data_IF_807860409262
#
_entry.id   IF_807860409262
#
_cell.length_a   1.000
_cell.length_b   1.000
_cell.length_c   1.000
_cell.angle_alpha   90.00
_cell.angle_beta   90.00
_cell.angle_gamma   90.00
#
_symmetry.space_group_name_H-M   'P 1'
#
loop_
_entity.id
_entity.type
_entity.pdbx_description
1 polymer ?
#
# COMPACT_ATOMS: atom_id res chain seq x y z
N UNK A 1 -3.46 -16.79 -43.55
CA UNK A 1 -4.13 -15.68 -42.89
C UNK A 1 -4.43 -16.48 -41.45
N UNK A 2 -3.71 -15.76 -40.10
CA UNK A 2 -4.44 -16.04 -38.85
C UNK A 2 -4.33 -14.80 -38.51
N UNK A 3 -5.41 -14.73 -38.45
CA UNK A 3 -6.01 -13.93 -38.12
C UNK A 3 -6.27 -13.75 -36.37
N UNK A 4 -4.85 -12.95 -35.56
CA UNK A 4 -4.98 -13.11 -34.27
C UNK A 4 -6.02 -12.33 -33.63
N UNK A 5 -7.26 -12.82 -33.23
CA UNK A 5 -7.82 -11.99 -32.40
C UNK A 5 -6.99 -11.45 -31.32
N UNK A 6 -7.25 -10.14 -31.35
CA UNK A 6 -7.13 -8.93 -30.34
C UNK A 6 -8.05 -9.39 -29.02
N UNK A 7 -7.57 -10.19 -28.40
CA UNK A 7 -8.12 -10.64 -27.02
C UNK A 7 -8.09 -9.52 -26.42
N UNK A 8 -8.71 -8.00 -26.35
CA UNK A 8 -8.88 -7.04 -25.27
C UNK A 8 -8.42 -8.28 -24.12
N UNK A 9 -7.54 -7.95 -23.00
CA UNK A 9 -7.46 -8.37 -22.33
C UNK A 9 -8.36 -7.54 -20.77
N UNK A 10 -9.46 -8.18 -20.58
CA UNK A 10 -10.04 -7.45 -19.61
C UNK A 10 -10.28 -8.79 -18.96
N UNK A 11 -9.23 -8.05 -18.01
CA UNK A 11 -8.93 -8.81 -16.53
C UNK A 11 -10.31 -8.72 -16.11
N UNK A 12 -10.64 -9.73 -15.25
CA UNK A 12 -11.96 -9.55 -14.49
C UNK A 12 -11.51 -9.02 -13.35
N UNK A 13 -12.29 -8.23 -12.93
CA UNK A 13 -12.25 -7.46 -11.58
C UNK A 13 -12.55 -8.28 -10.12
N UNK A 14 -10.89 -8.77 -9.58
CA UNK A 14 -11.56 -9.81 -8.17
C UNK A 14 -12.34 -8.61 -7.11
N UNK A 15 -13.39 -9.38 -6.42
CA UNK A 15 -14.07 -8.81 -5.31
C UNK A 15 -12.90 -8.22 -4.48
N UNK A 16 -12.03 -8.66 -4.05
CA UNK A 16 -10.84 -8.41 -3.40
C UNK A 16 -10.22 -7.03 -3.75
N UNK A 17 -9.70 -6.93 -5.04
CA UNK A 17 -8.96 -5.73 -5.56
C UNK A 17 -9.69 -5.07 -5.00
N UNK A 18 -11.54 -5.24 -5.18
CA UNK A 18 -12.72 -4.00 -4.91
C UNK A 18 -12.81 -3.45 -3.75
N UNK A 19 -12.43 -4.70 -2.91
CA UNK A 19 -12.14 -4.21 -1.43
C UNK A 19 -11.22 -3.58 -0.99
N UNK A 20 -10.24 -4.13 -1.86
CA UNK A 20 -9.02 -3.06 -1.39
C UNK A 20 -8.91 -1.83 -1.64
N UNK A 21 -9.43 -1.31 -3.10
CA UNK A 21 -9.48 0.17 -3.35
C UNK A 21 -10.49 0.40 -2.18
N UNK A 22 -11.44 0.08 -1.62
CA UNK A 22 -12.41 0.65 -0.72
C UNK A 22 -11.45 0.96 0.60
N UNK A 23 -10.59 0.29 1.47
CA UNK A 23 -9.64 0.85 1.70
C UNK A 23 -8.88 2.02 1.71
N UNK A 24 -8.46 2.45 0.18
CA UNK A 24 -7.96 3.38 0.19
C UNK A 24 -8.69 4.54 -0.02
N UNK A 25 -10.31 4.08 -0.47
CA UNK A 25 -11.48 5.35 -0.57
C UNK A 25 -11.67 5.83 1.07
N UNK A 26 -11.29 4.94 1.85
CA UNK A 26 -11.58 5.11 3.16
C UNK A 26 -10.30 6.43 3.41
N UNK A 27 -9.27 5.75 3.43
CA UNK A 27 -8.22 6.87 4.10
C UNK A 27 -8.40 8.01 3.29
N UNK A 28 -8.86 8.27 1.93
CA UNK A 28 -8.87 9.70 1.16
C UNK A 28 -10.10 10.38 2.17
N UNK A 29 -11.33 9.29 3.01
CA UNK A 29 -12.29 10.15 3.29
C UNK A 29 -11.88 10.49 5.17
N UNK A 30 -10.77 10.24 5.54
CA UNK A 30 -10.51 10.27 6.58
C UNK A 30 -9.31 11.20 6.60
N UNK A 31 -8.42 11.30 5.37
CA UNK A 31 -7.55 12.74 5.07
C UNK A 31 -8.54 14.21 5.02
N UNK A 32 -9.52 13.78 4.14
CA UNK A 32 -10.61 14.55 3.93
C UNK A 32 -10.91 15.33 5.12
N UNK A 33 -11.00 14.78 5.90
CA UNK A 33 -11.77 15.07 7.46
C UNK A 33 -10.43 15.66 8.63
N UNK A 34 -9.40 15.25 8.03
CA UNK A 34 -8.70 15.50 8.67
C UNK A 34 -7.64 16.90 8.43
N UNK A 35 -8.10 17.30 7.23
CA UNK A 35 -7.84 19.04 7.21
C UNK A 35 -8.96 19.62 6.73
N UNK A 36 -10.43 19.29 6.87
CA UNK A 36 -11.02 20.18 7.27
C UNK A 36 -11.57 20.74 8.94
N UNK A 37 -10.49 19.79 9.67
CA UNK A 37 -10.73 19.92 11.09
C UNK A 37 -9.58 20.71 11.74
N UNK A 38 -8.14 20.64 10.72
CA UNK A 38 -7.44 21.36 10.54
C UNK A 38 -7.30 22.05 9.76
N UNK A 39 -7.83 23.00 9.07
CA UNK A 39 -8.01 24.25 8.33
C UNK A 39 -6.71 25.42 8.31
N UNK A 40 -5.58 24.94 8.54
CA UNK A 40 -4.24 25.38 8.19
C UNK A 40 -3.47 25.07 7.63
N UNK A 41 -2.21 25.98 7.42
CA UNK A 41 -0.93 25.48 6.57
C UNK A 41 -0.33 24.13 7.25
N UNK A 42 -0.31 24.48 8.55
CA UNK A 42 0.44 22.69 9.17
C UNK A 42 -0.79 21.67 9.03
N UNK A 43 -1.57 21.76 9.18
CA UNK A 43 -3.20 20.81 8.97
C UNK A 43 -2.69 20.01 7.54
N UNK A 44 -2.72 21.19 6.54
CA UNK A 44 -2.46 20.89 4.80
C UNK A 44 -1.04 20.08 4.96
N UNK A 45 -0.03 20.38 5.64
CA UNK A 45 1.18 19.70 5.05
C UNK A 45 1.30 18.33 6.24
N UNK A 46 0.29 18.44 7.01
CA UNK A 46 0.52 17.02 7.94
C UNK A 46 -0.63 16.01 7.03
N UNK A 47 -1.52 16.54 6.54
CA UNK A 47 -2.55 15.48 5.37
C UNK A 47 -1.55 15.19 4.19
N UNK A 48 -1.04 16.11 3.82
CA UNK A 48 -0.32 15.83 2.52
C UNK A 48 0.93 14.73 3.31
N UNK A 49 1.71 15.01 4.11
CA UNK A 49 2.61 13.77 4.16
C UNK A 49 1.80 12.27 4.35
N UNK A 50 0.48 12.43 5.53
CA UNK A 50 -0.37 11.48 5.58
C UNK A 50 -0.40 10.78 4.30
N UNK A 51 -0.87 11.62 3.36
CA UNK A 51 -1.48 11.15 1.66
C UNK A 51 -0.12 10.81 1.24
N UNK A 52 1.07 10.89 0.77
CA UNK A 52 1.94 10.58 0.71
C UNK A 52 2.58 9.00 1.37
N UNK A 53 1.98 8.78 2.21
CA UNK A 53 2.47 7.48 2.84
C UNK A 53 0.76 6.90 2.84
N UNK A 54 0.22 6.97 2.62
CA UNK A 54 -1.40 5.84 2.16
C UNK A 54 -0.81 5.84 0.62
N UNK A 55 -1.14 7.00 -0.15
CA UNK A 55 -0.79 7.02 -1.76
C UNK A 55 0.28 5.87 -1.99
N UNK A 56 1.50 6.14 -1.18
CA UNK A 56 2.54 5.01 -1.63
C UNK A 56 2.17 4.03 -1.64
N UNK A 57 1.55 3.49 -0.12
CA UNK A 57 1.52 1.96 0.21
C UNK A 57 0.55 1.33 -1.25
N UNK A 58 -0.81 2.18 -1.45
CA UNK A 58 -1.84 1.89 -1.66
C UNK A 58 -1.18 1.21 -3.58
N UNK A 59 -0.40 2.50 -4.40
CA UNK A 59 0.91 2.19 -5.35
C UNK A 59 1.39 1.55 -5.55
N UNK A 60 2.29 0.80 -4.47
CA UNK A 60 2.93 -0.35 -4.69
C UNK A 60 2.65 -1.57 -4.04
N UNK A 61 1.28 -1.53 -3.33
CA UNK A 61 0.82 -3.01 -3.12
C UNK A 61 -0.25 -3.03 -4.50
N UNK A 62 -0.64 -2.40 -5.82
CA UNK A 62 -0.93 -2.52 -6.34
C UNK A 62 -0.17 -2.96 -7.77
N UNK A 63 0.89 -2.36 -7.74
CA UNK A 63 1.90 -3.07 -8.67
C UNK A 63 2.11 -4.36 -8.08
N UNK A 64 2.61 -4.44 -7.56
CA UNK A 64 2.97 -5.78 -6.33
C UNK A 64 1.59 -7.02 -7.04
N UNK A 65 0.72 -6.77 -6.47
CA UNK A 65 -0.24 -7.45 -7.12
C UNK A 65 -0.52 -7.74 -8.17
N UNK A 66 0.39 -6.70 -9.12
CA UNK A 66 -0.21 -6.95 -10.89
C UNK A 66 0.82 -7.93 -11.15
N UNK A 67 2.14 -7.26 -10.65
CA UNK A 67 3.02 -7.97 -10.66
C UNK A 67 3.44 -9.79 -10.61
N UNK A 68 3.38 -10.05 -9.36
CA UNK A 68 2.96 -11.09 -8.56
C UNK A 68 1.96 -12.04 -9.17
N UNK A 69 0.88 -11.71 -9.53
CA UNK A 69 -0.05 -12.25 -9.82
C UNK A 69 -1.18 -12.25 -8.55
N UNK A 70 -2.49 -11.56 -8.44
CA UNK A 70 -3.39 -11.68 -7.66
C UNK A 70 -3.71 -12.87 -7.63
N UNK A 71 -4.09 -13.75 -8.25
CA UNK A 71 -5.04 -14.94 -8.36
C UNK A 71 -4.20 -16.11 -7.72
N UNK A 72 -2.65 -15.98 -7.07
CA UNK A 72 -2.18 -16.80 -6.17
C UNK A 72 -2.81 -16.36 -4.73
N UNK A 73 -2.79 -18.21 -4.22
CA UNK A 73 -3.17 -17.57 -2.93
C UNK A 73 -2.07 -17.11 -1.52
N UNK A 74 -1.06 -16.66 -2.07
CA UNK A 74 -0.01 -16.38 -1.55
C UNK A 74 -0.42 -14.53 -1.67
N UNK A 75 -0.05 -14.12 -2.62
CA UNK A 75 -0.32 -12.33 -3.42
C UNK A 75 -1.89 -12.09 -2.44
N UNK A 76 -2.80 -13.23 -2.27
CA UNK A 76 -4.10 -12.79 -1.86
C UNK A 76 -4.20 -12.78 -0.73
N UNK A 77 -3.38 -13.82 0.01
CA UNK A 77 -3.36 -13.13 1.68
C UNK A 77 -2.01 -11.91 2.25
N UNK A 78 -1.37 -11.86 1.48
CA UNK A 78 -0.38 -10.43 1.32
C UNK A 78 -1.39 -9.33 1.23
N UNK A 79 -1.78 -9.51 0.25
CA UNK A 79 -3.28 -7.83 0.24
C UNK A 79 -3.86 -8.16 1.45
N UNK A 80 -4.96 -9.31 1.91
CA UNK A 80 -5.49 -9.43 3.02
C UNK A 80 -5.01 -9.03 4.03
N UNK A 81 -3.72 -9.33 4.27
CA UNK A 81 -2.95 -8.29 5.67
C UNK A 81 -2.79 -7.27 5.30
N UNK A 82 -2.39 -6.50 4.09
CA UNK A 82 -2.49 -5.50 3.67
C UNK A 82 -3.22 -4.44 4.26
N UNK A 83 -4.49 -5.25 3.81
CA UNK A 83 -6.19 -4.57 3.78
C UNK A 83 -6.37 -4.43 4.98
N UNK A 84 -5.70 -5.33 6.07
CA UNK A 84 -5.97 -5.43 7.78
C UNK A 84 -5.08 -4.01 8.41
N UNK A 85 -4.19 -3.93 8.22
CA UNK A 85 -3.04 -2.90 8.76
C UNK A 85 -3.47 -1.78 8.16
N UNK A 86 -3.86 -1.20 6.78
CA UNK A 86 -4.40 -0.11 6.48
C UNK A 86 -5.27 0.49 6.84
N UNK A 87 -6.74 -0.81 7.10
CA UNK A 87 -7.82 0.01 7.47
C UNK A 87 -7.41 0.23 9.07
N UNK A 88 -6.59 -0.24 9.94
CA UNK A 88 -5.86 0.28 11.54
C UNK A 88 -5.11 1.74 11.27
N UNK A 89 -4.06 1.67 9.94
CA UNK A 89 -3.65 2.81 9.65
C UNK A 89 -4.61 3.79 9.70
N UNK A 90 -5.42 3.77 8.59
CA UNK A 90 -6.54 4.82 8.24
C UNK A 90 -7.37 5.29 9.33
N UNK A 91 -7.41 4.48 10.31
CA UNK A 91 -8.49 4.77 11.54
C UNK A 91 -7.43 5.33 11.94
N UNK A 92 -6.18 5.77 12.10
CA UNK A 92 -5.20 6.52 13.00
C UNK A 92 -4.71 7.57 12.83
N UNK A 93 -5.64 8.31 10.88
CA UNK A 93 -5.23 9.34 10.31
C UNK A 93 -5.20 10.30 11.38
N UNK A 94 -6.94 10.50 11.75
CA UNK A 94 -6.99 11.52 12.98
C UNK A 94 -6.03 12.32 13.96
N UNK A 95 -5.61 10.75 14.63
CA UNK A 95 -4.77 11.07 14.99
C UNK A 95 -2.75 11.33 15.18
N UNK A 96 -2.75 10.78 14.00
CA UNK A 96 -1.33 10.82 13.61
C UNK A 96 -0.04 11.49 14.02
N UNK A 97 -0.40 12.83 14.28
CA UNK A 97 0.52 13.39 15.02
C UNK A 97 0.12 13.73 16.34
N UNK A 98 -0.59 12.84 17.13
CA UNK A 98 -0.59 13.46 18.79
C UNK A 98 0.04 12.25 19.01
N UNK A 99 -0.42 11.54 20.31
CA UNK A 99 0.03 10.45 21.20
C UNK A 99 -0.40 8.85 20.45
N UNK A 100 -0.83 9.21 19.48
CA UNK A 100 -1.30 7.81 18.41
C UNK A 100 -0.46 7.47 17.06
N UNK A 101 0.42 8.26 17.53
CA UNK A 101 1.50 8.30 15.99
C UNK A 101 1.87 7.15 15.84
N UNK A 102 1.99 5.90 16.30
CA UNK A 102 2.42 4.98 16.12
C UNK A 102 1.61 3.92 16.12
N UNK A 103 0.22 4.06 15.82
CA UNK A 103 -0.92 3.22 15.45
C UNK A 103 -0.97 3.66 13.76
N UNK A 104 -0.36 4.96 13.29
CA UNK A 104 -0.31 5.20 11.84
C UNK A 104 1.24 4.57 11.41
N UNK A 105 2.14 4.62 11.88
CA UNK A 105 3.66 4.58 11.58
C UNK A 105 3.48 2.44 11.66
N UNK A 106 3.31 2.28 12.93
CA UNK A 106 3.87 0.87 12.69
C UNK A 106 3.18 -0.07 11.92
N UNK A 107 1.91 -0.37 11.50
CA UNK A 107 1.52 -0.99 10.04
C UNK A 107 1.71 -0.15 9.09
N UNK A 108 2.36 1.25 8.51
CA UNK A 108 2.69 1.85 7.60
C UNK A 108 4.08 0.94 7.44
N UNK A 109 4.76 0.90 8.29
CA UNK A 109 6.07 0.04 8.43
C UNK A 109 6.37 -1.17 7.61
N UNK A 110 5.48 -2.10 8.61
CA UNK A 110 5.02 -3.47 8.40
C UNK A 110 4.41 -3.79 7.18
N UNK A 111 3.75 -2.62 6.28
CA UNK A 111 2.94 -3.03 5.21
C UNK A 111 4.43 -2.79 4.02
N UNK A 112 5.01 -1.07 4.15
CA UNK A 112 6.42 -0.72 3.16
C UNK A 112 7.51 -2.04 3.45
N UNK A 113 7.62 -2.76 4.28
CA UNK A 113 8.81 -3.77 4.57
C UNK A 113 8.46 -5.08 4.59
N UNK A 114 7.77 -5.41 4.88
CA UNK A 114 7.06 -6.59 5.24
C UNK A 114 6.54 -7.56 4.03
N UNK A 115 6.35 -7.06 2.33
CA UNK A 115 5.36 -6.73 1.65
C UNK A 115 6.86 -7.62 0.79
N UNK A 116 7.76 -6.38 0.78
CA UNK A 116 8.58 -6.49 0.16
C UNK A 116 9.82 -7.62 0.45
N UNK A 117 9.81 -7.58 1.95
CA UNK A 117 11.22 -8.73 2.38
C UNK A 117 10.36 -10.29 2.40
N UNK A 118 8.98 -10.39 2.01
CA UNK A 118 8.43 -11.92 1.61
C UNK A 118 8.95 -11.76 0.18
N UNK A 119 8.53 -10.84 -0.45
CA UNK A 119 8.75 -10.77 -1.99
C UNK A 119 10.45 -11.38 -2.35
N UNK A 120 11.22 -10.50 -1.90
CA UNK A 120 12.44 -11.06 -2.13
C UNK A 120 13.43 -12.61 -1.43
N UNK A 121 12.46 -12.55 -0.77
CA UNK A 121 12.58 -14.26 -0.20
C UNK A 121 12.10 -15.30 -0.79
N UNK A 122 10.54 -14.98 -1.31
CA UNK A 122 10.27 -16.30 -1.96
C UNK A 122 9.74 -16.07 -3.66
N UNK A 123 10.04 -14.55 -3.69
CA UNK A 123 10.08 -14.68 -5.55
C UNK A 123 10.17 -15.54 -6.20
N UNK A 124 9.51 -16.04 -7.50
CA UNK A 124 9.45 -16.99 -7.82
C UNK A 124 10.99 -16.94 -8.93
N UNK A 125 11.77 -15.94 -9.18
CA UNK A 125 12.55 -16.12 -10.32
C UNK A 125 13.83 -15.59 -8.92
N UNK A 126 15.27 -15.65 -9.31
CA UNK A 126 16.38 -15.28 -8.82
C UNK A 126 16.67 -13.46 -9.50
N UNK A 127 16.30 -13.18 -10.40
CA UNK A 127 16.09 -11.95 -10.95
C UNK A 127 14.73 -10.58 -10.01
N UNK A 128 13.65 -11.28 -9.83
CA UNK A 128 12.56 -10.33 -9.13
C UNK A 128 12.93 -10.64 -7.56
N UNK A 129 13.84 -12.22 -6.92
CA UNK A 129 13.81 -11.46 -5.52
C UNK A 129 15.49 -10.70 -5.75
N UNK A 130 16.11 -10.42 -6.13
CA UNK A 130 17.11 -9.10 -6.03
C UNK A 130 16.50 -8.03 -6.71
N UNK A 131 15.75 -8.06 -7.01
CA UNK A 131 14.91 -6.88 -7.30
C UNK A 131 14.20 -6.22 -6.30
N UNK A 132 13.54 -7.23 -5.32
CA UNK A 132 12.85 -6.87 -3.90
C UNK A 132 13.36 -6.83 -3.15
N UNK A 133 14.97 -7.36 -2.93
CA UNK A 133 16.24 -7.40 -2.17
C UNK A 133 16.55 -5.83 -2.45
N UNK A 134 16.75 -5.42 -3.56
CA UNK A 134 17.55 -4.00 -3.39
C UNK A 134 15.93 -2.69 -3.11
N UNK A 135 15.18 -3.30 -3.47
CA UNK A 135 13.89 -2.46 -3.10
C UNK A 135 14.25 -1.95 -1.64
N UNK A 136 13.72 -3.24 -1.08
CA UNK A 136 13.61 -3.37 0.69
C UNK A 136 14.89 -2.87 0.78
N UNK A 137 16.02 -2.33 0.58
CA UNK A 137 17.22 -1.70 0.63
C UNK A 137 16.72 -0.26 0.95
N UNK A 138 16.14 0.35 -0.55
CA UNK A 138 15.71 1.44 -0.58
C UNK A 138 14.68 1.86 0.21
N UNK A 139 13.64 0.81 0.74
CA UNK A 139 12.46 1.81 1.05
C UNK A 139 12.98 1.42 2.99
N UNK A 140 13.44 0.51 3.04
CA UNK A 140 14.28 0.89 4.80
C UNK A 140 15.02 1.73 5.36
N UNK A 141 16.00 2.32 3.83
CA UNK A 141 16.74 3.92 3.93
C UNK A 141 15.24 4.62 4.53
N UNK A 142 14.50 4.73 3.56
CA UNK A 142 13.10 5.83 3.75
C UNK A 142 12.40 5.43 4.38
N UNK A 143 12.53 4.29 5.06
CA UNK A 143 11.34 3.77 6.43
C UNK A 143 11.96 4.84 7.91
N UNK A 144 13.30 5.63 7.47
CA UNK A 144 13.63 6.00 8.65
C UNK A 144 12.64 7.38 8.75
N UNK A 145 12.60 8.22 7.68
CA UNK A 145 11.65 9.25 7.50
C UNK A 145 10.45 9.31 7.72
N UNK A 146 9.84 8.45 8.42
CA UNK A 146 8.90 7.59 8.47
C UNK A 146 8.27 7.73 10.24
N UNK A 147 9.65 7.88 11.08
CA UNK A 147 10.18 7.65 12.43
C UNK A 147 9.82 8.84 13.37
#
# INVERSE_FOLDING_TARGET
MRAAQGQGFRRAVSPLELFFDLVFVFALTQLSHHLLVHPTWRGAAETAVLLIAVFGTWAFTSFEATLLDIDRPRTRLTVLIVMGLGLFMNAAISRAFTTAAWCFVAPLLVIMLGVQALAALTGPSAELRLHYARSLVWTGASAVLWV
#
